data_IF_877425676596
#
_entry.id   IF_877425676596
#
_cell.length_a   1.000
_cell.length_b   1.000
_cell.length_c   1.000
_cell.angle_alpha   90.00
_cell.angle_beta   90.00
_cell.angle_gamma   90.00
#
_symmetry.space_group_name_H-M   'P 1'
#
loop_
_entity.id
_entity.type
_entity.pdbx_description
1 polymer ?
#
# COMPACT_ATOMS: atom_id res chain seq x y z
N UNK A 1 -28.91 -31.25 56.18
CA UNK A 1 -29.06 -32.56 55.38
C UNK A 1 -28.77 -31.99 53.68
N UNK A 2 -27.85 -31.73 53.25
CA UNK A 2 -27.41 -30.80 52.25
C UNK A 2 -26.97 -32.50 51.65
N UNK A 3 -27.86 -32.52 50.29
CA UNK A 3 -28.23 -33.20 49.64
C UNK A 3 -26.73 -32.92 48.59
N UNK A 4 -25.74 -33.09 48.62
CA UNK A 4 -24.99 -33.19 47.95
C UNK A 4 -25.25 -33.92 45.91
N UNK A 5 -25.83 -33.05 45.42
CA UNK A 5 -26.27 -33.49 43.82
C UNK A 5 -24.65 -33.68 43.44
N UNK A 6 -24.32 -34.98 43.04
CA UNK A 6 -23.40 -35.55 42.17
C UNK A 6 -23.42 -34.85 40.94
N UNK A 7 -22.71 -33.85 40.47
CA UNK A 7 -22.82 -33.25 39.62
C UNK A 7 -22.06 -34.73 38.24
N UNK A 8 -22.70 -35.40 37.84
CA UNK A 8 -22.51 -36.02 36.52
C UNK A 8 -21.51 -35.59 35.75
N UNK A 9 -20.34 -35.42 35.95
CA UNK A 9 -19.33 -34.93 34.96
C UNK A 9 -19.46 -36.09 33.39
N UNK A 10 -19.95 -35.07 32.45
CA UNK A 10 -20.09 -35.76 31.46
C UNK A 10 -18.82 -35.51 30.51
N UNK A 11 -18.23 -36.95 30.33
CA UNK A 11 -16.91 -36.33 29.61
C UNK A 11 -16.73 -36.33 28.43
N UNK A 12 -16.93 -34.86 28.02
CA UNK A 12 -17.13 -33.86 26.86
C UNK A 12 -15.05 -34.45 25.68
N UNK A 13 -15.14 -34.65 25.04
CA UNK A 13 -14.41 -35.20 23.82
C UNK A 13 -13.81 -33.60 23.42
N UNK A 14 -13.10 -32.34 23.51
CA UNK A 14 -12.99 -31.49 22.91
C UNK A 14 -12.29 -32.16 21.11
N UNK A 15 -12.78 -31.04 20.78
CA UNK A 15 -12.34 -31.19 18.77
C UNK A 15 -10.55 -31.16 18.76
N UNK A 16 -10.20 -32.35 18.16
CA UNK A 16 -8.61 -31.92 17.96
C UNK A 16 -8.37 -30.85 17.48
N UNK A 17 -7.28 -30.48 18.03
CA UNK A 17 -6.10 -29.16 17.88
C UNK A 17 -6.76 -28.78 16.25
N UNK A 18 -6.16 -29.78 15.46
CA UNK A 18 -5.92 -29.90 13.86
C UNK A 18 -7.29 -29.51 13.15
N UNK A 19 -8.21 -29.94 13.43
CA UNK A 19 -9.81 -30.06 12.91
C UNK A 19 -10.55 -28.52 13.48
N UNK A 20 -9.69 -28.17 14.79
CA UNK A 20 -10.16 -26.71 15.20
C UNK A 20 -9.25 -25.37 14.46
N UNK A 21 -8.24 -26.16 14.05
CA UNK A 21 -7.83 -25.06 13.41
C UNK A 21 -7.76 -24.82 11.82
N UNK A 22 -8.41 -25.82 11.29
CA UNK A 22 -9.22 -25.85 10.09
C UNK A 22 -10.72 -25.32 10.06
N UNK A 23 -11.54 -25.50 11.11
CA UNK A 23 -12.98 -24.68 11.08
C UNK A 23 -12.13 -23.17 11.77
N UNK A 24 -11.34 -23.15 12.22
CA UNK A 24 -10.88 -21.88 12.20
C UNK A 24 -10.66 -21.03 11.07
N UNK A 25 -9.29 -21.11 10.14
CA UNK A 25 -8.85 -21.28 8.98
C UNK A 25 -9.84 -21.02 8.30
N UNK A 26 -10.86 -22.11 8.15
CA UNK A 26 -12.50 -22.42 6.78
C UNK A 26 -12.85 -21.15 6.77
N UNK A 27 -13.56 -20.58 7.57
CA UNK A 27 -14.44 -19.93 8.20
C UNK A 27 -13.95 -18.33 7.47
N UNK A 28 -12.38 -18.25 7.93
CA UNK A 28 -11.85 -16.69 7.32
C UNK A 28 -11.45 -17.08 5.90
N UNK A 29 -11.20 -18.29 5.36
CA UNK A 29 -10.59 -18.43 3.76
C UNK A 29 -12.12 -18.68 2.83
N UNK A 30 -13.68 -18.87 3.53
CA UNK A 30 -14.57 -18.22 3.13
C UNK A 30 -14.99 -16.69 2.63
N UNK A 31 -14.33 -16.06 3.97
CA UNK A 31 -14.82 -14.77 4.53
C UNK A 31 -14.15 -13.98 3.25
N UNK A 32 -12.56 -14.47 3.26
CA UNK A 32 -11.89 -14.07 2.16
C UNK A 32 -11.76 -13.85 0.66
N UNK A 33 -12.85 -14.78 0.34
CA UNK A 33 -13.17 -15.10 -1.10
C UNK A 33 -14.69 -14.10 -1.22
N UNK A 34 -15.40 -14.25 0.22
CA UNK A 34 -16.70 -13.46 -0.44
C UNK A 34 -16.05 -11.46 -0.08
N UNK A 35 -15.50 -11.43 0.58
CA UNK A 35 -15.15 -9.88 0.91
C UNK A 35 -14.24 -9.92 -0.85
N UNK A 36 -13.44 -10.69 -0.87
CA UNK A 36 -12.77 -10.11 -2.67
C UNK A 36 -14.04 -10.18 -3.53
N UNK A 37 -14.64 -10.68 -3.35
CA UNK A 37 -15.89 -11.04 -4.44
C UNK A 37 -16.99 -9.79 -4.65
N UNK A 38 -17.07 -9.36 -3.00
CA UNK A 38 -18.18 -8.35 -2.79
C UNK A 38 -16.97 -7.06 -3.32
N UNK A 39 -16.13 -6.68 -2.89
CA UNK A 39 -15.27 -6.04 -3.26
C UNK A 39 -15.19 -5.08 -4.70
N UNK A 40 -14.56 -6.61 -5.78
CA UNK A 40 -14.18 -6.13 -7.05
C UNK A 40 -15.40 -6.20 -7.59
N UNK A 41 -16.52 -7.05 -7.65
CA UNK A 41 -17.66 -6.70 -8.51
C UNK A 41 -18.99 -5.95 -8.00
N UNK A 42 -19.04 -5.23 -6.75
CA UNK A 42 -20.04 -4.92 -6.12
C UNK A 42 -19.74 -3.69 -6.00
N UNK A 43 -18.87 -3.42 -4.67
CA UNK A 43 -18.54 -2.39 -3.84
C UNK A 43 -17.67 -1.12 -4.07
N UNK A 44 -16.88 -1.71 -4.42
CA UNK A 44 -15.45 -0.72 -4.87
C UNK A 44 -16.36 -0.41 -6.49
N UNK A 45 -16.88 -1.02 -7.69
CA UNK A 45 -17.73 -0.72 -8.76
C UNK A 45 -18.36 0.56 -8.59
N UNK A 46 -19.17 0.11 -7.47
CA UNK A 46 -20.17 0.91 -7.38
C UNK A 46 -20.25 1.94 -6.55
N UNK A 47 -18.96 2.19 -5.59
CA UNK A 47 -18.57 3.74 -5.01
C UNK A 47 -17.89 4.25 -6.34
N UNK A 48 -17.11 3.74 -7.30
CA UNK A 48 -16.82 4.42 -8.38
C UNK A 48 -17.48 5.67 -9.16
N UNK A 49 -18.60 4.61 -9.46
CA UNK A 49 -19.82 5.49 -10.57
C UNK A 49 -20.35 6.70 -9.42
N UNK A 50 -20.55 6.19 -8.19
CA UNK A 50 -21.23 7.25 -7.12
C UNK A 50 -20.67 8.52 -6.85
N UNK A 51 -19.16 7.83 -6.93
CA UNK A 51 -17.86 8.87 -6.83
C UNK A 51 -17.30 9.92 -7.89
N UNK A 52 -17.94 9.01 -8.89
CA UNK A 52 -17.35 9.60 -9.99
C UNK A 52 -15.58 9.43 -10.28
N UNK A 53 -14.91 8.51 -9.47
CA UNK A 53 -13.71 8.28 -9.63
C UNK A 53 -12.55 8.77 -10.61
N UNK A 54 -13.24 7.95 -11.79
CA UNK A 54 -12.44 8.79 -13.32
C UNK A 54 -12.12 9.88 -13.16
N UNK A 55 -13.50 10.69 -13.51
CA UNK A 55 -13.59 12.11 -13.39
C UNK A 55 -12.77 13.01 -12.53
N UNK A 56 -12.59 12.46 -11.23
CA UNK A 56 -11.71 13.06 -10.05
C UNK A 56 -10.00 12.49 -10.81
N UNK A 57 -9.35 11.33 -10.86
CA UNK A 57 -8.47 10.97 -11.58
C UNK A 57 -7.76 11.53 -12.66
N UNK A 58 -8.49 11.95 -13.60
CA UNK A 58 -8.74 13.07 -14.73
C UNK A 58 -8.03 14.54 -14.32
N UNK A 59 -9.02 14.30 -13.20
CA UNK A 59 -8.79 15.79 -13.14
C UNK A 59 -7.30 15.90 -12.14
N UNK A 60 -7.31 15.32 -10.92
CA UNK A 60 -5.91 15.20 -10.29
C UNK A 60 -4.81 15.19 -11.52
N UNK A 61 -4.67 14.34 -12.41
CA UNK A 61 -3.46 14.22 -13.53
C UNK A 61 -3.48 15.39 -14.69
N UNK A 62 -4.69 16.18 -15.06
CA UNK A 62 -4.46 17.63 -15.70
C UNK A 62 -3.87 18.96 -14.28
N UNK A 63 -4.19 18.34 -13.19
CA UNK A 63 -3.48 19.66 -12.36
C UNK A 63 -2.19 19.22 -12.33
N UNK A 64 -1.84 17.71 -12.30
CA UNK A 64 0.05 17.20 -11.97
C UNK A 64 0.54 18.16 -13.66
N UNK A 65 -0.38 18.21 -14.72
CA UNK A 65 0.38 18.14 -15.83
C UNK A 65 0.32 19.70 -16.10
N UNK A 66 -0.99 20.36 -15.30
CA UNK A 66 -0.47 22.16 -15.69
C UNK A 66 0.77 22.43 -14.81
N UNK A 67 1.10 22.07 -13.32
CA UNK A 67 2.52 22.26 -12.55
C UNK A 67 3.48 22.02 -13.74
N UNK A 68 3.46 20.75 -13.77
CA UNK A 68 4.85 20.49 -15.11
C UNK A 68 4.89 21.03 -15.99
N UNK A 69 3.62 21.61 -16.56
CA UNK A 69 3.68 22.39 -18.01
C UNK A 69 4.42 23.59 -17.52
N UNK A 70 4.42 24.45 -16.12
CA UNK A 70 4.45 25.33 -15.49
C UNK A 70 6.43 25.46 -15.95
N UNK A 71 7.02 23.93 -15.03
CA UNK A 71 8.57 24.39 -15.38
C UNK A 71 8.86 24.07 -16.62
N UNK A 72 8.46 23.26 -17.56
CA UNK A 72 8.75 22.90 -18.97
C UNK A 72 8.47 24.59 -19.68
N UNK A 73 7.54 25.18 -19.42
CA UNK A 73 7.46 26.46 -20.33
C UNK A 73 8.15 27.43 -19.88
N UNK A 74 9.15 27.12 -18.55
CA UNK A 74 9.98 27.88 -18.07
C UNK A 74 11.63 27.52 -18.13
N UNK A 75 11.77 26.35 -18.54
CA UNK A 75 13.08 25.76 -18.90
C UNK A 75 13.69 25.17 -17.90
N UNK A 76 12.53 24.61 -16.45
CA UNK A 76 13.00 23.64 -15.65
C UNK A 76 12.82 22.56 -16.26
N UNK A 77 12.39 22.32 -16.54
CA UNK A 77 11.87 20.80 -17.40
C UNK A 77 12.25 20.24 -18.86
N UNK A 78 13.39 19.81 -19.48
CA UNK A 78 13.46 19.65 -20.67
C UNK A 78 11.85 18.64 -21.61
N UNK A 79 11.40 18.69 -22.38
CA UNK A 79 11.18 17.35 -22.95
C UNK A 79 10.99 17.36 -24.23
N UNK A 80 11.34 16.02 -23.88
CA UNK A 80 11.92 15.15 -25.14
C UNK A 80 10.94 14.92 -26.46
N UNK A 81 9.76 14.83 -26.41
CA UNK A 81 8.75 14.88 -27.35
C UNK A 81 7.27 15.57 -26.64
N UNK A 82 6.61 15.92 -27.33
CA UNK A 82 4.86 15.97 -26.39
C UNK A 82 4.65 14.49 -26.06
N UNK A 83 3.96 14.71 -25.11
CA UNK A 83 3.27 13.70 -24.18
C UNK A 83 4.15 12.53 -23.32
N UNK A 84 5.33 12.99 -23.40
CA UNK A 84 6.15 12.05 -22.59
C UNK A 84 5.64 12.03 -21.08
N UNK A 85 6.42 10.88 -20.52
CA UNK A 85 5.77 10.83 -18.91
C UNK A 85 6.46 11.79 -18.30
N UNK A 86 6.81 11.69 -16.67
CA UNK A 86 7.25 12.97 -15.95
C UNK A 86 8.81 11.96 -16.20
N UNK A 87 8.89 10.95 -15.73
CA UNK A 87 10.34 10.29 -15.60
C UNK A 87 10.97 9.88 -16.78
N UNK A 88 10.54 10.34 -17.91
CA UNK A 88 10.75 10.27 -19.36
C UNK A 88 11.26 12.02 -19.53
N UNK A 89 10.80 12.81 -19.20
CA UNK A 89 11.27 14.34 -19.09
C UNK A 89 12.41 14.82 -17.97
N UNK A 90 11.88 13.98 -17.01
CA UNK A 90 13.45 13.98 -15.51
C UNK A 90 14.64 13.08 -16.49
N UNK A 91 14.47 12.24 -17.22
CA UNK A 91 15.73 11.17 -17.62
C UNK A 91 16.25 12.27 -18.46
N UNK A 92 15.54 12.33 -19.24
CA UNK A 92 15.80 13.79 -20.41
C UNK A 92 16.69 14.92 -20.04
N UNK A 93 16.00 15.11 -19.31
CA UNK A 93 16.72 16.80 -18.55
C UNK A 93 17.99 16.43 -17.89
N UNK A 94 17.87 15.25 -17.09
CA UNK A 94 19.38 14.66 -16.90
C UNK A 94 20.47 14.01 -17.84
N UNK A 95 20.10 13.67 -18.79
CA UNK A 95 20.72 13.73 -20.18
C UNK A 95 21.19 14.89 -20.34
N UNK A 96 20.77 15.74 -20.79
CA UNK A 96 21.22 17.60 -20.91
C UNK A 96 21.84 17.45 -20.17
N UNK A 97 21.96 17.58 -18.70
CA UNK A 97 22.47 18.44 -18.17
C UNK A 97 23.90 17.58 -18.04
N UNK A 98 24.01 16.17 -18.25
CA UNK A 98 25.26 15.59 -18.28
C UNK A 98 26.02 15.89 -19.10
N UNK A 99 25.34 15.81 -20.59
CA UNK A 99 26.29 16.39 -21.88
C UNK A 99 27.24 17.88 -21.69
N UNK A 100 26.21 19.19 -20.80
CA UNK A 100 26.93 19.66 -20.48
C UNK A 100 28.66 19.88 -19.79
N UNK A 101 28.97 18.34 -19.36
CA UNK A 101 30.35 18.55 -18.72
C UNK A 101 30.97 16.98 -19.33
N UNK A 102 29.73 16.21 -20.43
CA UNK A 102 30.61 15.53 -21.30
C UNK A 102 31.00 15.76 -22.11
N UNK A 103 30.37 16.37 -23.13
CA UNK A 103 31.00 17.02 -24.20
C UNK A 103 31.50 18.28 -23.99
N UNK A 104 32.66 18.81 -24.73
CA UNK A 104 33.29 20.37 -25.31
C UNK A 104 32.41 21.01 -26.68
N UNK A 105 32.92 22.13 -26.59
CA UNK A 105 31.99 23.10 -27.42
C UNK A 105 31.92 22.79 -29.24
N UNK A 106 32.74 21.84 -29.27
CA UNK A 106 33.82 21.76 -30.52
C UNK A 106 32.41 20.26 -30.85
N UNK A 107 32.23 19.34 -30.12
CA UNK A 107 32.12 17.90 -30.06
C UNK A 107 30.37 17.84 -30.07
N UNK A 108 29.21 18.99 -30.94
CA UNK A 108 28.10 18.89 -31.09
C UNK A 108 27.65 17.83 -32.15
N UNK A 109 26.70 16.70 -31.57
CA UNK A 109 26.18 15.37 -32.52
C UNK A 109 25.21 16.13 -33.01
N UNK A 110 25.36 16.37 -34.39
CA UNK A 110 24.74 16.39 -35.49
C UNK A 110 23.29 16.10 -35.39
N UNK A 111 22.51 14.83 -35.30
CA UNK A 111 21.75 13.90 -34.67
C UNK A 111 20.74 14.55 -33.06
N UNK A 112 22.21 14.79 -32.55
CA UNK A 112 21.37 15.31 -30.96
C UNK A 112 21.80 16.39 -31.02
N UNK A 113 21.86 17.78 -31.60
CA UNK A 113 21.87 19.04 -31.51
C UNK A 113 21.68 19.95 -29.77
N UNK A 114 20.73 19.01 -29.18
CA UNK A 114 20.81 19.54 -27.53
C UNK A 114 22.11 19.05 -26.90
N UNK A 115 22.58 18.30 -27.27
CA UNK A 115 23.81 17.53 -26.68
C UNK A 115 25.11 18.11 -27.46
N UNK A 116 25.97 18.86 -26.21
CA UNK A 116 27.40 19.15 -26.50
C UNK A 116 27.67 20.78 -26.67
N UNK A 117 26.62 21.89 -26.80
CA UNK A 117 27.28 23.42 -26.44
C UNK A 117 26.50 23.63 -25.02
N UNK A 118 27.32 23.94 -24.01
CA UNK A 118 27.21 24.40 -22.86
C UNK A 118 26.72 25.14 -22.59
N UNK A 119 26.84 26.42 -23.16
CA UNK A 119 25.76 27.65 -22.73
C UNK A 119 24.85 28.01 -23.41
N UNK A 120 24.89 27.41 -24.72
CA UNK A 120 23.94 26.92 -25.80
C UNK A 120 22.56 26.66 -25.46
N UNK A 121 22.95 25.73 -24.72
CA UNK A 121 21.56 24.46 -24.76
C UNK A 121 20.76 25.41 -23.44
N UNK A 122 19.43 25.75 -23.71
CA UNK A 122 18.14 26.50 -23.69
C UNK A 122 17.95 25.60 -21.65
N UNK A 123 18.65 24.40 -21.61
CA UNK A 123 17.93 24.47 -19.80
C UNK A 123 18.89 24.32 -19.41
N UNK A 124 20.20 24.12 -19.61
CA UNK A 124 21.58 24.40 -18.29
C UNK A 124 21.87 25.75 -18.78
N UNK A 125 21.78 26.88 -19.37
CA UNK A 125 21.69 27.73 -19.87
C UNK A 125 20.49 28.68 -18.61
N UNK A 126 19.24 28.28 -18.18
CA UNK A 126 18.29 29.16 -17.39
C UNK A 126 19.07 28.08 -16.21
N UNK A 127 19.05 26.79 -16.57
CA UNK A 127 19.51 26.68 -14.83
C UNK A 127 21.06 27.34 -14.26
N UNK A 128 21.36 27.30 -15.30
CA UNK A 128 22.74 28.34 -14.95
C UNK A 128 22.42 29.92 -14.34
N UNK A 129 22.00 30.49 -15.08
CA UNK A 129 21.39 31.86 -15.20
C UNK A 129 20.50 31.88 -13.95
N UNK A 130 19.60 31.39 -13.75
CA UNK A 130 18.34 31.72 -12.96
C UNK A 130 18.76 30.92 -11.69
N UNK A 131 19.08 29.68 -11.64
CA UNK A 131 19.20 28.62 -10.19
C UNK A 131 20.18 28.53 -9.72
N UNK A 132 22.08 28.85 -10.34
CA UNK A 132 23.13 28.77 -9.90
C UNK A 132 23.48 30.30 -10.02
N UNK A 133 22.62 31.20 -9.47
CA UNK A 133 22.81 32.42 -8.59
C UNK A 133 23.56 32.43 -8.11
N UNK A 134 23.63 31.84 -6.91
CA UNK A 134 24.38 31.84 -5.60
C UNK A 134 25.83 30.66 -6.11
N UNK A 135 26.68 30.97 -6.88
CA UNK A 135 27.92 29.75 -7.38
C UNK A 135 28.41 29.48 -6.24
N UNK A 136 28.71 30.27 -4.69
CA UNK A 136 29.11 29.83 -3.77
C UNK A 136 28.52 28.25 -2.92
N UNK A 137 26.61 28.28 -3.21
CA UNK A 137 26.17 27.27 -2.66
C UNK A 137 26.18 26.16 -3.22
N UNK A 138 25.86 26.74 -4.67
CA UNK A 138 25.76 25.47 -5.66
C UNK A 138 27.22 24.52 -5.31
N UNK A 139 28.53 25.35 -5.50
CA UNK A 139 29.80 24.43 -5.39
C UNK A 139 29.59 23.55 -3.42
N UNK A 140 29.34 24.30 -2.56
CA UNK A 140 29.10 23.39 -1.69
C UNK A 140 28.14 22.21 -1.63
N UNK A 141 26.76 22.43 -2.01
CA UNK A 141 25.98 21.65 -2.10
C UNK A 141 26.43 20.39 -3.59
N UNK A 142 27.31 20.50 -4.27
CA UNK A 142 27.68 19.35 -5.57
C UNK A 142 28.86 19.22 -4.95
N UNK A 143 29.74 19.43 -3.66
CA UNK A 143 30.49 18.60 -2.71
C UNK A 143 29.69 17.68 -1.67
N UNK A 144 28.51 17.72 -1.18
CA UNK A 144 27.90 17.42 -0.37
C UNK A 144 27.24 16.05 -1.12
N UNK A 145 27.01 15.94 -2.49
CA UNK A 145 26.15 15.15 -3.02
C UNK A 145 27.02 13.94 -3.01
N UNK A 146 26.92 12.75 -2.30
CA UNK A 146 26.50 11.58 -2.49
C UNK A 146 27.60 10.98 -4.12
N UNK A 147 28.62 10.04 -4.27
CA UNK A 147 29.06 10.19 -5.47
C UNK A 147 29.70 11.47 -6.41
N UNK A 148 29.39 12.71 -6.54
CA UNK A 148 30.10 13.53 -6.98
C UNK A 148 31.55 13.49 -6.83
N UNK A 149 32.26 13.58 -5.92
CA UNK A 149 33.76 13.48 -5.55
C UNK A 149 34.22 12.47 -6.09
N UNK A 150 33.76 11.50 -6.58
CA UNK A 150 33.98 10.05 -7.41
C UNK A 150 34.42 10.54 -9.10
N UNK A 151 33.09 11.20 -9.26
CA UNK A 151 32.85 11.27 -10.58
C UNK A 151 33.45 12.77 -11.32
N UNK A 152 33.57 13.67 -10.22
CA UNK A 152 33.74 14.94 -10.78
C UNK A 152 35.07 15.32 -10.43
N UNK A 153 36.00 16.35 -10.82
CA UNK A 153 36.45 17.40 -9.73
C UNK A 153 36.13 18.60 -9.69
N UNK A 154 35.90 18.83 -8.38
CA UNK A 154 35.23 20.10 -8.00
C UNK A 154 36.10 21.15 -7.40
N UNK A 155 36.15 22.22 -8.19
CA UNK A 155 37.35 23.30 -7.73
C UNK A 155 35.94 24.05 -7.00
N UNK A 156 36.62 25.63 -7.39
CA UNK A 156 35.75 26.57 -6.75
C UNK A 156 35.24 27.36 -7.08
N UNK A 157 34.93 27.20 -8.24
CA UNK A 157 34.21 27.72 -9.04
C UNK A 157 32.76 26.44 -9.91
N UNK A 158 31.84 27.25 -10.53
CA UNK A 158 30.90 26.09 -11.18
C UNK A 158 31.88 26.23 -12.68
N UNK A 159 32.65 26.64 -12.83
CA UNK A 159 33.43 26.13 -14.16
C UNK A 159 34.76 25.43 -13.75
N UNK A 160 35.35 25.37 -12.69
CA UNK A 160 36.12 23.97 -12.44
C UNK A 160 35.24 22.88 -11.96
N UNK A 161 33.83 22.70 -11.83
CA UNK A 161 33.69 21.36 -12.06
C UNK A 161 33.57 20.57 -13.35
N UNK A 162 34.63 19.88 -13.51
CA UNK A 162 34.92 18.83 -14.30
C UNK A 162 34.85 17.28 -14.25
N UNK A 163 34.19 16.86 -15.17
CA UNK A 163 34.15 15.18 -15.33
C UNK A 163 35.04 14.78 -15.70
N UNK A 164 35.66 13.80 -14.48
CA UNK A 164 36.93 12.42 -14.63
C UNK A 164 37.12 12.15 -15.96
N UNK A 165 38.22 11.94 -16.83
CA UNK A 165 38.51 11.58 -17.84
C UNK A 165 37.77 10.19 -17.86
N UNK A 166 37.76 9.44 -16.88
CA UNK A 166 37.76 8.08 -17.37
C UNK A 166 35.66 7.87 -17.06
N UNK A 167 35.35 8.37 -16.41
CA UNK A 167 33.89 8.84 -16.32
C UNK A 167 33.24 9.26 -17.85
N UNK A 168 34.26 10.71 -18.19
CA UNK A 168 33.49 11.10 -19.68
C UNK A 168 33.61 10.27 -20.71
N UNK A 169 34.37 9.40 -21.02
CA UNK A 169 34.67 8.17 -21.93
C UNK A 169 33.61 7.89 -21.95
N UNK A 170 33.05 7.03 -20.63
CA UNK A 170 32.39 5.84 -20.42
C UNK A 170 30.52 6.78 -20.69
N UNK A 171 30.67 7.66 -19.99
CA UNK A 171 29.45 8.62 -20.53
C UNK A 171 28.75 9.26 -21.57
N UNK A 172 30.41 9.61 -22.22
CA UNK A 172 29.72 10.51 -23.70
C UNK A 172 29.38 9.37 -24.93
N UNK A 173 29.75 8.69 -24.39
CA UNK A 173 29.52 7.17 -25.50
C UNK A 173 27.81 6.87 -24.99
N UNK A 174 27.38 6.94 -23.98
CA UNK A 174 26.57 6.13 -23.52
C UNK A 174 25.16 7.48 -23.92
N UNK A 175 25.65 8.33 -23.73
CA UNK A 175 24.82 9.68 -24.18
C UNK A 175 24.73 9.65 -25.88
N UNK A 176 25.82 9.16 -26.08
CA UNK A 176 25.40 9.38 -28.41
C UNK A 176 24.75 7.77 -28.47
N UNK A 177 24.51 6.82 -27.51
CA UNK A 177 23.96 5.75 -28.03
C UNK A 177 22.66 6.16 -27.78
N UNK A 178 22.32 6.19 -26.81
CA UNK A 178 20.74 7.08 -26.76
C UNK A 178 19.74 5.69 -25.99
N UNK A 179 20.68 5.25 -25.11
CA UNK A 179 20.11 4.24 -24.15
C UNK A 179 18.98 4.77 -23.44
N UNK A 180 18.13 3.20 -23.28
CA UNK A 180 17.13 3.53 -22.47
C UNK A 180 17.72 3.73 -20.83
N UNK A 181 16.97 3.83 -19.84
CA UNK A 181 17.11 3.63 -18.30
C UNK A 181 17.31 2.52 -17.87
N UNK A 182 16.49 1.63 -18.35
CA UNK A 182 17.14 0.31 -18.30
C UNK A 182 17.99 -0.41 -18.43
N UNK A 183 18.89 0.27 -19.64
CA UNK A 183 20.39 -0.74 -20.21
C UNK A 183 21.41 0.41 -19.58
N UNK A 184 21.22 1.51 -18.95
CA UNK A 184 21.88 2.25 -18.15
C UNK A 184 23.51 1.35 -17.63
N UNK A 185 24.43 2.01 -18.25
CA UNK A 185 25.84 1.69 -17.47
C UNK A 185 25.39 1.77 -15.88
N UNK A 186 26.56 1.64 -14.75
CA UNK A 186 26.70 1.57 -13.57
C UNK A 186 27.18 2.72 -13.62
N UNK A 187 27.99 3.48 -13.91
CA UNK A 187 28.21 4.76 -14.44
C UNK A 187 26.72 5.90 -14.46
N UNK A 188 26.37 5.77 -15.67
CA UNK A 188 25.39 6.24 -15.79
C UNK A 188 24.10 6.12 -14.93
N UNK A 189 23.61 5.17 -14.35
CA UNK A 189 22.92 5.07 -13.19
C UNK A 189 23.23 5.96 -11.66
N UNK A 190 24.30 5.51 -11.51
CA UNK A 190 24.86 6.28 -10.28
C UNK A 190 24.91 7.95 -10.66
N UNK A 191 25.41 8.13 -11.45
CA UNK A 191 24.76 9.72 -11.73
C UNK A 191 23.57 10.35 -11.90
N UNK A 192 22.81 9.89 -12.44
CA UNK A 192 21.08 10.03 -12.59
C UNK A 192 20.76 9.75 -10.92
N UNK A 193 21.18 8.92 -10.25
CA UNK A 193 20.07 8.74 -8.97
C UNK A 193 20.89 9.26 -7.45
N UNK A 194 21.87 9.72 -7.96
CA UNK A 194 23.12 9.92 -6.56
C UNK A 194 23.33 11.17 -7.23
N UNK A 195 23.64 11.63 -8.22
CA UNK A 195 24.38 13.08 -8.49
C UNK A 195 23.24 14.08 -9.08
N UNK A 196 22.84 13.61 -10.10
CA UNK A 196 21.86 14.19 -10.97
C UNK A 196 20.36 14.74 -9.62
N UNK A 197 20.26 13.53 -9.50
CA UNK A 197 18.78 13.31 -8.97
C UNK A 197 18.67 14.81 -7.56
N UNK A 198 20.03 14.40 -6.47
CA UNK A 198 19.96 15.48 -5.75
C UNK A 198 20.10 16.62 -6.02
N UNK A 199 20.94 16.79 -6.82
CA UNK A 199 21.20 18.57 -7.54
C UNK A 199 19.94 18.82 -7.95
N UNK A 200 19.23 18.45 -8.36
CA UNK A 200 18.05 18.78 -9.58
C UNK A 200 16.79 18.78 -8.16
N UNK A 201 16.76 18.34 -7.34
CA UNK A 201 15.83 17.94 -6.17
C UNK A 201 16.01 18.91 -5.19
N UNK A 202 17.40 19.54 -4.92
CA UNK A 202 18.05 20.19 -4.52
C UNK A 202 17.50 22.17 -5.04
N UNK A 203 18.29 22.07 -6.42
CA UNK A 203 17.99 23.45 -6.89
C UNK A 203 16.74 23.90 -7.61
N UNK A 204 16.00 23.06 -8.26
CA UNK A 204 15.00 22.64 -8.69
C UNK A 204 14.00 22.89 -7.71
N UNK A 205 13.26 21.82 -7.59
CA UNK A 205 12.04 21.17 -6.99
C UNK A 205 11.81 22.26 -5.39
N UNK A 206 13.01 22.44 -4.88
CA UNK A 206 13.02 22.71 -3.42
C UNK A 206 12.76 24.46 -4.04
N UNK A 207 13.33 24.72 -4.74
CA UNK A 207 13.18 26.48 -5.22
C UNK A 207 11.82 26.30 -5.53
N UNK A 208 11.02 26.13 -6.59
CA UNK A 208 9.87 26.01 -6.80
C UNK A 208 8.79 26.04 -5.95
N UNK A 209 9.24 24.65 -4.92
CA UNK A 209 8.20 24.34 -3.92
C UNK A 209 8.23 25.45 -2.73
N UNK A 210 9.11 25.65 -2.03
CA UNK A 210 9.98 26.97 -1.05
C UNK A 210 9.27 28.20 -1.36
N UNK A 211 9.23 28.45 -2.64
CA UNK A 211 8.79 29.95 -3.17
C UNK A 211 7.88 29.97 -3.45
N UNK A 212 6.92 29.09 -3.90
CA UNK A 212 5.79 29.32 -4.33
C UNK A 212 5.69 29.73 -5.51
N UNK A 213 5.64 29.02 -6.58
CA UNK A 213 6.71 29.30 -7.83
C UNK A 213 5.24 29.90 -8.66
N UNK A 214 5.20 31.44 -9.29
CA UNK A 214 3.47 31.74 -9.83
C UNK A 214 4.10 31.98 -11.03
N UNK A 215 3.42 31.59 -11.99
CA UNK A 215 3.51 31.85 -13.55
C UNK A 215 1.42 32.53 -13.71
N UNK A 216 1.43 33.63 -14.57
CA UNK A 216 0.15 34.19 -14.76
C UNK A 216 -0.55 33.82 -13.71
N UNK A 217 -0.38 34.52 -12.59
CA UNK A 217 -1.55 34.06 -11.62
C UNK A 217 -1.92 32.58 -10.96
N UNK A 218 -1.53 31.51 -11.52
CA UNK A 218 -1.40 29.93 -10.90
C UNK A 218 0.01 29.68 -10.12
N UNK A 219 -0.46 28.94 -9.58
CA UNK A 219 0.68 28.55 -8.34
C UNK A 219 0.82 27.36 -8.60
N UNK A 220 2.40 26.81 -8.56
CA UNK A 220 2.73 25.54 -8.44
C UNK A 220 2.39 24.61 -7.52
N UNK A 221 2.34 25.05 -6.16
CA UNK A 221 2.18 24.92 -5.37
C UNK A 221 0.46 24.24 -4.91
N UNK A 222 -0.29 25.34 -5.61
CA UNK A 222 -1.50 25.20 -5.82
C UNK A 222 -2.05 24.16 -6.46
N UNK A 223 -1.80 23.41 -7.61
CA UNK A 223 -1.97 22.60 -8.60
C UNK A 223 -1.85 21.69 -7.44
N UNK A 224 -0.37 21.39 -7.31
CA UNK A 224 0.03 19.89 -6.24
C UNK A 224 -0.51 19.87 -5.50
N UNK A 225 -0.78 20.18 -4.68
CA UNK A 225 -2.23 20.30 -3.22
C UNK A 225 -3.41 20.43 -3.42
N UNK A 226 -4.06 20.47 -4.82
CA UNK A 226 -4.96 20.55 -5.43
C UNK A 226 -5.67 19.02 -5.62
N UNK A 227 -4.13 18.74 -6.48
CA UNK A 227 -4.51 17.19 -7.09
C UNK A 227 -4.34 16.01 -5.68
N UNK A 228 -3.58 16.27 -4.63
CA UNK A 228 -3.14 15.29 -3.66
C UNK A 228 -4.17 15.65 -3.09
N UNK A 229 -5.23 16.72 -2.72
CA UNK A 229 -6.26 16.77 -2.22
C UNK A 229 -7.39 15.70 -2.83
N UNK A 230 -7.41 15.55 -3.90
CA UNK A 230 -8.27 14.72 -4.96
C UNK A 230 -7.75 13.49 -5.09
N UNK A 231 -6.84 13.11 -4.90
CA UNK A 231 -6.27 11.66 -4.61
C UNK A 231 -6.26 11.36 -2.93
N UNK A 232 -6.06 12.21 -2.13
CA UNK A 232 -6.38 12.06 -0.45
C UNK A 232 -8.09 11.70 -0.62
N UNK A 233 -8.78 11.58 -1.66
CA UNK A 233 -9.88 12.03 -1.37
C UNK A 233 -10.31 10.34 -1.95
N UNK A 234 -9.80 9.90 -3.23
CA UNK A 234 -9.70 8.66 -4.15
C UNK A 234 -9.35 7.05 -2.88
N UNK A 235 -8.25 7.84 -2.50
CA UNK A 235 -7.41 6.57 -1.27
C UNK A 235 -8.79 6.66 -0.02
N UNK A 236 -9.28 7.43 0.35
CA UNK A 236 -10.65 7.49 1.47
C UNK A 236 -11.45 6.79 0.31
N UNK A 237 -12.12 6.92 -0.43
CA UNK A 237 -13.44 6.40 -1.68
C UNK A 237 -12.84 4.79 -1.27
N UNK A 238 -12.04 4.04 -1.67
CA UNK A 238 -11.10 3.07 -1.68
C UNK A 238 -11.15 2.58 -0.02
N UNK A 239 -10.62 3.04 0.71
CA UNK A 239 -10.45 2.29 2.20
C UNK A 239 -11.90 2.20 2.40
N UNK A 240 -12.98 3.50 2.30
CA UNK A 240 -14.57 3.32 3.17
C UNK A 240 -14.65 2.15 2.44
N UNK A 241 -14.79 1.89 0.77
CA UNK A 241 -15.24 0.50 0.12
C UNK A 241 -14.60 -0.43 0.80
N UNK A 242 -13.60 -0.84 0.81
CA UNK A 242 -12.88 -1.70 1.80
C UNK A 242 -13.94 -2.46 3.17
N UNK A 243 -13.62 -0.95 4.03
CA UNK A 243 -14.74 -1.37 4.91
C UNK A 243 -15.76 -1.65 4.80
N UNK A 244 -16.51 -1.19 4.53
CA UNK A 244 -17.93 -1.50 4.16
C UNK A 244 -18.18 -3.11 3.18
N UNK A 245 -17.46 -3.16 2.52
CA UNK A 245 -17.10 -4.97 2.44
C UNK A 245 -16.65 -5.87 3.48
N UNK A 246 -15.95 -5.20 4.22
CA UNK A 246 -15.30 -6.55 4.89
C UNK A 246 -16.64 -6.15 6.06
N UNK A 247 -17.22 -5.35 6.36
CA UNK A 247 -18.94 -5.18 7.12
C UNK A 247 -19.85 -5.86 6.97
N UNK A 248 -20.06 -5.67 5.43
CA UNK A 248 -20.81 -6.52 4.78
C UNK A 248 -20.74 -8.37 5.06
N UNK A 249 -19.46 -8.66 4.52
CA UNK A 249 -18.69 -10.03 4.67
C UNK A 249 -18.86 -10.83 5.93
N UNK A 250 -18.64 -9.34 7.01
CA UNK A 250 -18.85 -9.61 8.23
C UNK A 250 -20.19 -10.18 8.71
N UNK A 251 -21.27 -9.08 8.22
CA UNK A 251 -22.77 -9.89 8.73
C UNK A 251 -23.21 -10.86 7.83
N UNK A 252 -22.88 -11.32 6.88
CA UNK A 252 -23.15 -12.54 6.11
C UNK A 252 -22.56 -13.60 6.58
N UNK A 253 -21.62 -13.44 7.12
CA UNK A 253 -20.84 -14.71 7.43
C UNK A 253 -20.66 -15.43 8.98
N UNK A 254 -20.32 -14.46 9.55
CA UNK A 254 -20.37 -14.01 11.15
C UNK A 254 -22.14 -14.03 11.83
N UNK A 255 -22.53 -13.69 11.42
CA UNK A 255 -23.97 -13.16 12.01
C UNK A 255 -25.25 -13.59 11.54
N UNK A 256 -25.29 -13.24 10.16
CA UNK A 256 -26.98 -13.76 9.39
C UNK A 256 -27.04 -15.37 9.41
N UNK A 257 -25.73 -15.98 8.61
CA UNK A 257 -25.75 -17.57 8.59
C UNK A 257 -25.70 -18.05 9.61
N UNK A 258 -25.00 -17.76 10.88
CA UNK A 258 -25.31 -18.23 11.89
C UNK A 258 -26.36 -18.30 12.69
N UNK A 259 -26.85 -16.54 12.53
CA UNK A 259 -28.28 -16.94 13.13
C UNK A 259 -29.98 -17.69 12.64
N UNK A 260 -29.71 -18.05 11.27
CA UNK A 260 -30.82 -19.22 10.97
C UNK A 260 -30.65 -20.36 10.54
N UNK A 261 -29.21 -20.58 10.76
CA UNK A 261 -28.97 -21.91 11.28
C UNK A 261 -29.40 -22.28 12.65
N UNK A 262 -30.14 -23.48 12.41
CA UNK A 262 -31.08 -24.26 14.17
C UNK A 262 -29.99 -24.21 15.22
N UNK A 263 -28.48 -24.45 14.94
CA UNK A 263 -27.46 -24.71 16.04
C UNK A 263 -26.50 -23.84 15.69
N UNK A 264 -26.76 -22.30 15.60
CA UNK A 264 -26.10 -21.50 15.48
C UNK A 264 -24.34 -21.75 15.35
N UNK A 265 -24.05 -21.93 14.41
CA UNK A 265 -23.03 -22.92 13.26
C UNK A 265 -22.45 -22.16 11.98
N UNK A 266 -21.41 -21.44 12.00
CA UNK A 266 -20.56 -20.84 11.24
C UNK A 266 -20.56 -22.21 10.02
N UNK A 267 -20.24 -21.36 8.13
CA UNK A 267 -20.00 -22.90 7.23
C UNK A 267 -19.31 -23.44 7.24
N UNK A 268 -18.09 -23.34 7.81
CA UNK A 268 -17.21 -24.27 8.18
C UNK A 268 -17.42 -25.59 9.88
N UNK A 269 -17.99 -24.47 10.34
CA UNK A 269 -18.37 -25.91 11.47
C UNK A 269 -19.90 -27.00 10.69
N UNK A 270 -20.38 -26.24 9.81
CA UNK A 270 -21.54 -26.68 9.34
C UNK A 270 -21.20 -28.01 8.54
N UNK A 271 -20.48 -27.50 7.41
CA UNK A 271 -19.53 -28.58 6.49
C UNK A 271 -18.64 -29.60 7.53
N UNK A 272 -18.02 -29.05 8.49
CA UNK A 272 -17.09 -30.25 9.31
C UNK A 272 -17.84 -30.87 10.32
N UNK A 273 -19.06 -30.89 10.79
CA UNK A 273 -20.22 -31.62 11.52
C UNK A 273 -19.80 -31.62 13.14
N UNK A 274 -19.46 -30.29 13.60
CA UNK A 274 -19.15 -29.32 14.37
C UNK A 274 -20.04 -28.31 14.72
N UNK A 275 -19.97 -28.41 16.44
CA UNK A 275 -20.83 -27.71 17.06
C UNK A 275 -20.31 -26.89 18.34
N UNK A 276 -20.62 -26.10 19.04
CA UNK A 276 -20.56 -24.90 19.91
C UNK A 276 -21.16 -25.15 21.21
N UNK A 277 -20.60 -25.76 22.49
CA UNK A 277 -21.26 -25.29 23.57
C UNK A 277 -20.65 -24.62 24.70
N UNK A 278 -21.69 -23.67 25.46
CA UNK A 278 -21.26 -23.43 26.66
C UNK A 278 -20.14 -23.97 27.90
N UNK A 279 -18.71 -23.43 27.89
CA UNK A 279 -17.42 -24.38 28.55
C UNK A 279 -18.35 -24.89 29.86
N UNK A 280 -18.85 -24.28 30.68
CA UNK A 280 -19.76 -24.54 32.12
C UNK A 280 -20.66 -25.58 32.48
N UNK A 281 -21.83 -25.25 31.11
CA UNK A 281 -23.40 -25.48 31.27
C UNK A 281 -23.33 -26.60 30.17
N UNK A 282 -22.74 -26.68 29.43
CA UNK A 282 -22.62 -27.91 28.63
C UNK A 282 -23.72 -27.81 27.46
N UNK A 283 -24.32 -26.16 28.06
CA UNK A 283 -25.55 -25.80 26.96
C UNK A 283 -25.03 -25.67 25.58
N UNK A 284 -26.06 -25.56 24.43
CA UNK A 284 -26.28 -24.96 23.59
C UNK A 284 -25.80 -23.39 23.26
N UNK A 285 -25.29 -23.03 22.29
CA UNK A 285 -24.42 -21.45 22.27
C UNK A 285 -26.11 -20.48 21.89
N UNK A 286 -26.50 -19.44 22.58
CA UNK A 286 -27.11 -18.91 22.47
C UNK A 286 -27.07 -17.53 21.09
N UNK A 287 -27.78 -17.06 20.91
CA UNK A 287 -27.80 -16.05 19.75
C UNK A 287 -27.03 -14.84 20.54
N UNK A 288 -26.80 -14.09 21.44
CA UNK A 288 -26.26 -13.37 22.49
C UNK A 288 -24.27 -14.04 22.19
N UNK A 289 -24.11 -15.26 22.44
CA UNK A 289 -22.87 -15.53 22.50
C UNK A 289 -22.44 -14.90 20.89
N UNK A 290 -23.51 -15.89 19.97
CA UNK A 290 -22.90 -15.12 18.51
C UNK A 290 -22.46 -14.28 17.96
N UNK A 291 -23.30 -13.52 18.55
CA UNK A 291 -23.35 -11.89 18.75
C UNK A 291 -21.97 -11.44 18.92
N UNK A 292 -21.24 -11.86 20.53
CA UNK A 292 -20.48 -11.56 20.85
C UNK A 292 -18.83 -11.74 20.09
N UNK A 293 -19.22 -13.30 20.16
CA UNK A 293 -18.16 -14.03 18.76
C UNK A 293 -17.72 -13.35 17.61
N UNK A 294 -19.33 -13.00 16.98
CA UNK A 294 -19.25 -12.34 15.63
C UNK A 294 -18.45 -10.93 15.50
N UNK A 295 -18.06 -10.01 16.65
CA UNK A 295 -16.87 -8.53 17.04
C UNK A 295 -15.95 -8.83 16.80
N UNK A 296 -15.63 -10.34 17.88
CA UNK A 296 -14.27 -10.71 17.37
C UNK A 296 -13.96 -10.63 15.98
N UNK A 297 -14.30 -12.07 15.39
CA UNK A 297 -14.43 -12.35 14.08
C UNK A 297 -14.08 -11.02 12.83
N UNK A 298 -15.28 -9.71 13.37
CA UNK A 298 -15.10 -8.42 12.84
C UNK A 298 -14.10 -8.25 12.51
N UNK A 299 -13.37 -7.87 13.56
CA UNK A 299 -11.76 -7.27 13.56
C UNK A 299 -11.09 -8.16 12.89
N UNK A 300 -10.78 -9.52 13.43
CA UNK A 300 -10.11 -10.65 12.81
C UNK A 300 -10.23 -10.20 11.24
N UNK A 301 -11.25 -9.86 10.91
CA UNK A 301 -11.30 -10.08 9.31
C UNK A 301 -10.55 -8.99 8.46
N UNK A 302 -10.51 -7.99 9.72
CA UNK A 302 -10.22 -6.45 9.10
C UNK A 302 -8.54 -6.82 8.17
N UNK A 303 -7.72 -7.97 8.90
CA UNK A 303 -6.73 -8.15 8.02
C UNK A 303 -6.93 -8.55 6.97
N UNK A 304 -8.21 -9.44 6.13
CA UNK A 304 -8.10 -9.18 4.54
C UNK A 304 -8.07 -8.06 3.55
N UNK A 305 -8.42 -7.20 4.18
CA UNK A 305 -8.32 -5.60 3.68
C UNK A 305 -7.26 -5.17 2.94
N UNK A 306 -6.15 -5.91 3.59
CA UNK A 306 -4.83 -5.71 2.94
C UNK A 306 -4.45 -5.70 1.09
N UNK A 307 -5.41 -7.45 1.01
CA UNK A 307 -5.29 -8.10 0.38
C UNK A 307 -6.15 -8.12 -1.23
N UNK A 308 -7.09 -6.90 -0.49
CA UNK A 308 -8.44 -6.60 -1.44
C UNK A 308 -8.09 -6.26 -2.60
N UNK A 309 -7.26 -4.64 -2.72
CA UNK A 309 -6.52 -3.92 -4.26
C UNK A 309 -5.87 -4.63 -4.77
N UNK A 310 -5.13 -5.91 -4.32
CA UNK A 310 -3.44 -6.12 -4.89
C UNK A 310 -3.49 -6.80 -5.79
N UNK A 311 -4.84 -7.03 -6.13
CA UNK A 311 -4.47 -7.93 -7.21
C UNK A 311 -5.28 -7.67 -9.21
N UNK A 312 -6.30 -6.20 -8.70
CA UNK A 312 -6.87 -6.02 -9.58
C UNK A 312 -6.75 -4.70 -10.45
N UNK A 313 -6.08 -4.12 -9.35
CA UNK A 313 -6.29 -1.87 -9.82
C UNK A 313 -4.82 -1.52 -9.12
N UNK A 314 -3.70 -2.09 -9.88
CA UNK A 314 -2.77 -1.08 -10.40
C UNK A 314 -2.15 0.42 -8.65
N UNK A 315 -1.48 0.62 -8.17
CA UNK A 315 -0.96 1.36 -7.65
C UNK A 315 -1.30 3.21 -7.47
N UNK A 316 -2.71 2.95 -8.24
CA UNK A 316 -3.36 4.18 -8.40
C UNK A 316 -4.66 4.33 -7.72
N UNK A 317 -4.87 3.47 -6.84
CA UNK A 317 -5.67 3.81 -5.61
C UNK A 317 -5.19 3.01 -3.84
N UNK A 318 -4.20 3.86 -3.80
CA UNK A 318 -3.50 3.01 -2.66
C UNK A 318 -4.51 3.64 -1.26
N UNK A 319 -4.77 2.65 -0.53
CA UNK A 319 -5.29 2.78 0.72
C UNK A 319 -5.20 4.15 1.78
N UNK A 320 -5.61 4.91 2.58
CA UNK A 320 -5.03 5.30 3.55
C UNK A 320 -4.29 4.85 4.53
N UNK A 321 -2.74 4.07 4.32
CA UNK A 321 -1.87 3.50 4.71
C UNK A 321 -1.90 3.52 6.25
N UNK A 322 -1.64 4.27 6.99
CA UNK A 322 -1.34 4.91 8.55
C UNK A 322 -2.82 4.35 9.03
N UNK A 323 -3.92 4.13 8.89
CA UNK A 323 -4.78 3.43 9.25
C UNK A 323 -4.96 1.90 8.78
N UNK A 324 -4.80 1.79 8.09
CA UNK A 324 -5.04 0.19 7.27
C UNK A 324 -3.72 -0.81 7.86
N UNK A 325 -2.80 0.43 7.84
CA UNK A 325 -1.59 -0.99 8.78
C UNK A 325 -2.05 -0.80 10.41
N UNK A 326 -2.23 0.14 10.98
CA UNK A 326 -2.97 0.04 12.52
C UNK A 326 -4.10 -1.17 12.52
N UNK A 327 -5.09 -0.71 12.01
CA UNK A 327 -6.38 -1.87 11.64
C UNK A 327 -5.87 -3.37 11.31
N UNK A 328 -5.11 -3.94 10.69
CA UNK A 328 -4.47 -4.94 10.35
C UNK A 328 -3.48 -5.57 10.86
N UNK A 329 -2.24 -5.10 11.84
CA UNK A 329 -1.69 -5.06 12.95
C UNK A 329 -2.65 -5.95 14.10
N UNK A 330 -3.66 -5.14 14.48
CA UNK A 330 -4.38 -5.54 15.48
C UNK A 330 -5.16 -6.73 14.95
N UNK A 331 -5.05 -6.91 14.07
CA UNK A 331 -6.36 -7.99 13.29
C UNK A 331 -5.38 -9.15 13.24
N UNK A 332 -4.13 -9.17 12.67
CA UNK A 332 -3.26 -9.99 12.63
C UNK A 332 -2.62 -10.90 14.27
N UNK A 333 -2.56 -9.36 15.22
CA UNK A 333 -2.09 -10.01 16.08
C UNK A 333 -3.30 -11.27 16.97
N UNK A 334 -4.34 -10.94 16.81
CA UNK A 334 -5.50 -11.57 17.16
C UNK A 334 -5.43 -12.94 16.12
N UNK A 335 -5.19 -13.02 15.30
CA UNK A 335 -5.29 -14.45 14.28
C UNK A 335 -4.32 -15.31 14.71
N UNK A 336 -2.73 -14.40 15.29
CA UNK A 336 -1.67 -15.28 15.61
C UNK A 336 -1.96 -15.83 17.46
N UNK A 337 -2.72 -14.57 17.86
CA UNK A 337 -3.20 -15.09 19.41
C UNK A 337 -4.27 -16.40 19.45
N UNK A 338 -5.36 -16.40 18.70
CA UNK A 338 -5.85 -17.44 18.41
C UNK A 338 -5.49 -18.95 17.92
N UNK A 339 -4.63 -18.83 17.19
CA UNK A 339 -3.65 -20.03 16.56
C UNK A 339 -2.89 -20.37 17.88
N UNK A 340 -2.42 -19.74 18.71
CA UNK A 340 -1.52 -20.48 19.66
C UNK A 340 -2.25 -20.32 20.65
N UNK A 341 -3.59 -19.80 20.91
CA UNK A 341 -4.32 -20.72 21.68
C UNK A 341 -5.06 -21.99 21.49
N UNK A 342 -5.91 -22.22 20.33
CA UNK A 342 -6.04 -23.27 19.45
C UNK A 342 -4.63 -24.66 19.55
N UNK A 343 -3.33 -24.15 19.47
CA UNK A 343 -2.30 -25.25 19.18
C UNK A 343 -1.86 -25.63 21.14
N UNK A 344 -1.75 -24.68 22.41
CA UNK A 344 -1.88 -24.96 23.09
C UNK A 344 -2.10 -24.72 24.12
N UNK A 345 -3.55 -24.20 23.90
CA UNK A 345 -5.03 -24.70 25.63
C UNK A 345 -5.12 -26.23 25.49
N UNK A 346 -5.35 -26.76 26.32
CA UNK A 346 -6.01 -27.76 26.73
C UNK A 346 -7.13 -28.09 25.52
N UNK A 347 -7.83 -27.09 25.95
CA UNK A 347 -9.35 -27.66 24.99
C UNK A 347 -9.52 -27.40 23.89
N UNK A 348 -8.62 -26.44 23.30
CA UNK A 348 -8.18 -26.37 22.16
C UNK A 348 -8.97 -25.55 21.59
N UNK A 349 -9.42 -23.90 22.71
CA UNK A 349 -10.23 -23.07 22.42
C UNK A 349 -9.41 -22.34 21.75
N UNK A 350 -10.10 -21.13 20.69
CA UNK A 350 -9.84 -19.58 19.91
C UNK A 350 -9.81 -18.68 20.77
N UNK A 351 -9.21 -17.62 20.43
CA UNK A 351 -9.34 -16.20 21.67
C UNK A 351 -11.22 -15.84 21.43
N UNK A 352 -11.68 -16.24 20.63
CA UNK A 352 -13.18 -15.72 20.57
C UNK A 352 -13.93 -17.02 21.42
N UNK A 353 -13.65 -18.15 21.23
CA UNK A 353 -14.20 -19.30 22.22
C UNK A 353 -13.64 -18.96 24.05
N UNK A 354 -12.64 -18.64 24.42
CA UNK A 354 -12.25 -18.06 25.51
C UNK A 354 -12.88 -16.95 25.96
N UNK A 355 -13.17 -15.93 25.19
CA UNK A 355 -14.27 -14.42 25.26
C UNK A 355 -15.28 -15.14 25.71
N UNK A 356 -16.35 -15.80 25.25
CA UNK A 356 -17.00 -16.55 25.05
C UNK A 356 -17.90 -17.48 26.49
N UNK A 357 -16.25 -17.82 26.72
CA UNK A 357 -16.88 -19.52 27.47
C UNK A 357 -17.05 -20.45 26.69
N UNK A 358 -16.96 -20.63 25.46
CA UNK A 358 -17.36 -21.76 25.02
C UNK A 358 -16.16 -22.81 24.64
N UNK A 359 -16.53 -23.67 24.16
CA UNK A 359 -15.45 -24.99 23.78
C UNK A 359 -16.43 -25.64 22.07
N UNK A 360 -15.56 -26.33 21.51
CA UNK A 360 -16.02 -27.17 20.08
C UNK A 360 -16.02 -28.56 20.38
N UNK A 361 -17.13 -28.96 20.00
CA UNK A 361 -17.42 -30.43 19.97
C UNK A 361 -17.71 -31.07 18.62
N UNK A 362 -17.42 -32.39 18.49
CA UNK A 362 -18.11 -32.64 17.20
C UNK A 362 -19.99 -33.50 17.50
N UNK A 363 -20.39 -33.03 16.29
CA UNK A 363 -22.17 -32.83 16.39
C UNK A 363 -22.46 -33.89 16.76
N UNK A 364 -22.02 -35.26 16.85
CA UNK A 364 -22.06 -36.43 17.76
C UNK A 364 -22.38 -36.57 19.44
N UNK A 365 -20.98 -36.14 19.54
CA UNK A 365 -21.23 -35.57 20.97
C UNK A 365 -22.38 -35.11 21.33
N UNK A 366 -23.03 -33.43 20.71
CA UNK A 366 -23.95 -32.69 20.85
C UNK A 366 -25.36 -33.66 21.40
N UNK A 367 -25.50 -34.56 19.94
CA UNK A 367 -26.37 -35.33 20.11
C UNK A 367 -26.48 -36.23 21.00
N UNK A 368 -25.56 -36.98 21.31
CA UNK A 368 -25.29 -38.00 22.83
C UNK A 368 -25.96 -37.23 23.78
N UNK A 369 -25.58 -35.82 23.68
CA UNK A 369 -25.68 -34.66 25.30
C UNK A 369 -27.53 -34.75 25.64
N UNK A 370 -27.89 -34.65 24.18
CA UNK A 370 -29.14 -34.10 24.14
C UNK A 370 -30.27 -35.79 24.28
N UNK A 371 -30.01 -36.71 23.66
CA UNK A 371 -30.68 -38.12 24.38
C UNK A 371 -30.19 -38.46 25.54
N UNK A 372 -29.40 -38.29 26.70
CA UNK A 372 -28.87 -38.56 27.80
C UNK A 372 -29.88 -37.58 28.61
N UNK A 373 -29.55 -36.50 28.46
CA UNK A 373 -30.78 -35.01 29.39
C UNK A 373 -32.47 -35.72 28.40
N UNK A 374 -32.78 -36.22 28.02
CA UNK A 374 -34.20 -36.54 27.72
C UNK A 374 -34.22 -37.83 28.51
N UNK A 375 -33.30 -38.98 28.76
CA UNK A 375 -33.76 -39.99 29.56
C UNK A 375 -33.56 -39.63 30.84
N UNK A 376 -32.95 -38.33 31.32
CA UNK A 376 -32.96 -38.05 33.06
C UNK A 376 -33.98 -37.28 32.91
N UNK A 377 -35.03 -36.95 32.42
CA UNK A 377 -36.06 -35.80 32.91
C UNK A 377 -35.54 -34.48 32.94
N UNK A 378 -34.11 -34.33 32.72
CA UNK A 378 -34.37 -32.26 32.09
C UNK A 378 -34.59 -31.97 30.75
N UNK A 379 -35.65 -31.48 30.67
CA UNK A 379 -36.00 -30.42 29.61
C UNK A 379 -35.62 -28.83 30.15
#
# INVERSE_FOLDING_TARGET
MEEQVEQKFIDIHPLSKWKRLLVFLGDYFIAFILSFILFNLVVFPSAKIICDTQKQSDTANALEQKALKMLKDDGYLFIPKDGASFEEDVDYTCKVFLSYYAFDDASVDPNNPQYGHKLENEVVRHYYENVIKNTAQYIIDFKEVNEADKMFEIGETVDSIVLKADYKAILSNELLEVKDASNYSEAMTNYRDHVFAQLFYLHVYNHVTENDYVKDGASFNGYMEEARQIMSNLQWVATVSALVTTALTWSLVFVLYPMVNKENRTITMSVMGVSKLHYNSLASIDKKTVMIQSFYHFVVLLSSILFLPILFFGLAYSFNLPLIFVLTTISTGLIVVSGVFIIFNEHHRSGSDILTNTVMVPTSELDALYIEREKDGEQ
#
